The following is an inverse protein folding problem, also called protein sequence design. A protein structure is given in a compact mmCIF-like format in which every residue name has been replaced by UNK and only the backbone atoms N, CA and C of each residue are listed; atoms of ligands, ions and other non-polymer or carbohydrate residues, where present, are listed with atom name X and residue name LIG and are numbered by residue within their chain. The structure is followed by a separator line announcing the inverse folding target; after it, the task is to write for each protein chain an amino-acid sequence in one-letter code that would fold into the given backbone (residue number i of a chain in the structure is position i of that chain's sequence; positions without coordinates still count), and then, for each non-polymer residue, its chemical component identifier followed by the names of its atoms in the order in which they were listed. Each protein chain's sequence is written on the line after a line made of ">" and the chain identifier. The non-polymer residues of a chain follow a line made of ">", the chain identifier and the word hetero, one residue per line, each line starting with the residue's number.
data_IF_884099651237
#
_entry.id   IF_884099651237
#
_cell.length_a   1.000
_cell.length_b   1.000
_cell.length_c   1.000
_cell.angle_alpha   90.00
_cell.angle_beta   90.00
_cell.angle_gamma   90.00
#
_symmetry.space_group_name_H-M   'P 1'
#
loop_
_entity.id
_entity.type
_entity.pdbx_description
1 polymer ?
#
# COMPACT_ATOMS: atom_id res chain seq x y z
N UNK A 1 21.75 18.98 14.74
CA UNK A 1 21.36 17.49 14.97
C UNK A 1 20.28 16.76 14.03
N UNK A 2 19.19 17.20 13.37
CA UNK A 2 17.90 16.96 12.34
C UNK A 2 19.02 16.20 11.14
N UNK A 3 19.78 17.33 10.56
CA UNK A 3 20.63 17.06 9.58
C UNK A 3 21.42 15.92 9.05
N UNK A 4 21.84 15.52 10.09
CA UNK A 4 23.17 14.40 10.09
C UNK A 4 22.34 12.99 10.84
N UNK A 5 20.94 12.75 11.27
CA UNK A 5 20.30 11.84 10.76
C UNK A 5 19.50 11.83 10.12
N UNK A 6 18.90 12.78 8.79
CA UNK A 6 18.75 12.60 7.67
C UNK A 6 19.51 12.09 6.75
N UNK A 7 20.86 12.49 6.52
CA UNK A 7 22.01 11.87 6.03
C UNK A 7 22.44 10.61 5.88
N UNK A 8 22.27 10.08 7.34
CA UNK A 8 22.33 9.16 7.73
C UNK A 8 21.28 7.82 7.57
N UNK A 9 19.87 8.39 7.40
CA UNK A 9 18.58 7.35 6.85
C UNK A 9 18.93 7.48 5.25
N UNK A 10 19.13 8.56 4.50
CA UNK A 10 19.16 8.32 3.16
C UNK A 10 20.22 7.67 2.62
N UNK A 11 21.74 7.58 3.49
CA UNK A 11 22.95 6.63 3.45
C UNK A 11 22.04 5.14 3.68
N UNK A 12 21.33 4.93 4.63
CA UNK A 12 21.10 3.57 4.54
C UNK A 12 20.04 3.07 3.70
N UNK A 13 19.14 3.78 4.04
CA UNK A 13 18.02 3.54 2.44
C UNK A 13 19.05 3.24 0.96
N UNK A 14 20.29 4.03 0.55
CA UNK A 14 20.96 3.83 -0.40
C UNK A 14 21.22 2.65 -0.52
N UNK A 15 21.67 1.60 0.77
CA UNK A 15 22.47 0.21 0.57
C UNK A 15 21.32 -0.93 0.53
N UNK A 16 19.97 -0.45 0.76
CA UNK A 16 18.94 -1.05 0.40
C UNK A 16 18.06 -1.05 -0.52
N UNK A 17 18.13 -0.13 -1.53
CA UNK A 17 17.74 0.28 -3.19
C UNK A 17 18.65 -0.20 -3.84
N UNK A 18 17.84 -1.54 -4.46
CA UNK A 18 18.20 -1.87 -5.41
C UNK A 18 16.99 -3.12 -5.81
N UNK A 19 16.77 -3.72 -6.87
CA UNK A 19 16.05 -4.56 -7.55
C UNK A 19 15.73 -5.75 -6.64
N UNK A 20 14.56 -5.67 -5.89
CA UNK A 20 14.40 -7.05 -5.01
C UNK A 20 12.92 -7.32 -5.14
N UNK A 21 12.15 -7.73 -6.14
CA UNK A 21 11.38 -8.40 -6.76
C UNK A 21 11.52 -10.00 -5.65
N UNK A 22 9.86 -10.10 -4.89
CA UNK A 22 9.59 -11.49 -4.21
C UNK A 22 10.38 -12.69 -5.19
N UNK A 23 10.90 -13.47 -4.76
CA UNK A 23 11.39 -14.88 -5.49
C UNK A 23 12.84 -14.31 -6.10
N UNK A 24 13.53 -12.97 -6.33
CA UNK A 24 15.01 -12.95 -6.70
C UNK A 24 15.83 -12.89 -6.10
N UNK A 25 17.09 -12.66 -6.63
CA UNK A 25 18.27 -12.75 -5.60
C UNK A 25 18.26 -11.76 -4.88
N UNK A 26 17.91 -10.49 -5.52
CA UNK A 26 17.81 -9.05 -4.56
C UNK A 26 16.64 -8.90 -3.27
N UNK A 27 15.45 -9.74 -3.42
CA UNK A 27 14.83 -10.17 -2.65
C UNK A 27 15.83 -10.93 -1.13
N UNK A 28 16.45 -12.24 -1.72
CA UNK A 28 17.41 -13.12 -0.78
C UNK A 28 18.56 -12.23 -0.32
N UNK A 29 18.71 -11.43 -0.74
CA UNK A 29 20.33 -10.13 -0.65
C UNK A 29 19.54 -9.38 0.44
N UNK A 30 18.18 -8.69 0.60
CA UNK A 30 17.57 -7.95 1.38
C UNK A 30 17.27 -8.39 2.41
N UNK A 31 16.75 -9.54 2.33
CA UNK A 31 16.49 -10.88 3.63
C UNK A 31 17.21 -10.80 4.58
N UNK A 32 18.86 -11.27 3.88
CA UNK A 32 20.04 -11.54 4.73
C UNK A 32 20.46 -10.08 5.44
N UNK A 33 20.06 -9.00 4.80
CA UNK A 33 20.69 -7.61 4.91
C UNK A 33 20.16 -6.90 6.39
N UNK A 34 18.41 -7.61 5.80
CA UNK A 34 17.64 -6.94 7.00
C UNK A 34 17.89 -7.74 8.21
N UNK A 35 18.27 -8.87 8.41
CA UNK A 35 18.15 -9.77 9.37
C UNK A 35 19.95 -9.98 10.22
N UNK A 36 20.52 -9.16 9.62
CA UNK A 36 21.96 -8.85 10.43
C UNK A 36 22.03 -7.17 10.66
N UNK A 37 20.79 -6.91 10.50
CA UNK A 37 21.16 -5.24 11.06
C UNK A 37 19.97 -5.19 12.30
N UNK A 38 18.96 -6.34 12.15
CA UNK A 38 17.85 -6.40 13.55
C UNK A 38 18.80 -7.03 14.74
N UNK A 39 19.69 -8.33 14.39
CA UNK A 39 20.64 -8.74 14.88
C UNK A 39 21.60 -7.92 15.45
N UNK A 40 22.12 -6.90 14.67
CA UNK A 40 23.17 -5.83 15.40
C UNK A 40 22.68 -4.98 16.57
N UNK A 41 21.10 -4.70 16.13
CA UNK A 41 20.46 -4.36 17.58
C UNK A 41 20.10 -4.75 18.53
N UNK A 42 20.11 -6.05 18.48
CA UNK A 42 19.62 -7.18 19.83
C UNK A 42 18.50 -7.65 19.44
N UNK A 43 18.31 -7.57 18.62
CA UNK A 43 16.81 -7.78 18.32
C UNK A 43 16.79 -9.60 18.37
N UNK A 44 16.10 -10.64 19.06
CA UNK A 44 15.58 -11.49 18.18
C UNK A 44 15.04 -12.17 16.91
N UNK A 45 15.74 -12.36 15.99
CA UNK A 45 15.52 -12.32 14.67
C UNK A 45 14.82 -13.79 14.17
N UNK A 46 14.21 -14.26 13.58
CA UNK A 46 13.16 -14.94 12.50
C UNK A 46 13.01 -14.35 11.32
N UNK A 47 13.39 -15.11 10.04
CA UNK A 47 13.00 -15.51 9.18
C UNK A 47 12.23 -16.32 8.68
N UNK A 48 10.90 -15.95 8.28
CA UNK A 48 8.99 -16.65 7.97
C UNK A 48 9.04 -17.08 6.71
N UNK A 49 9.49 -18.18 6.33
CA UNK A 49 9.75 -18.30 4.80
C UNK A 49 7.90 -18.81 4.24
N UNK A 50 7.62 -18.57 3.49
CA UNK A 50 6.41 -18.51 2.92
C UNK A 50 6.69 -18.76 0.99
N UNK A 51 5.38 -19.35 0.56
CA UNK A 51 5.15 -19.27 -0.81
C UNK A 51 4.17 -19.13 -1.11
N UNK A 52 3.74 -18.26 -2.65
CA UNK A 52 2.35 -18.40 -2.87
C UNK A 52 2.50 -18.38 -4.86
N UNK A 53 1.19 -17.89 -5.06
CA UNK A 53 0.89 -18.22 -6.31
C UNK A 53 0.26 -16.54 -6.74
N UNK A 54 0.80 -16.18 -7.72
CA UNK A 54 0.18 -15.07 -7.97
C UNK A 54 -0.52 -15.03 -9.18
N UNK A 55 -0.48 -16.18 -9.81
CA UNK A 55 -0.94 -16.26 -11.71
C UNK A 55 -2.22 -16.26 -11.77
N UNK A 56 -2.93 -17.15 -10.68
CA UNK A 56 -4.60 -16.96 -10.83
C UNK A 56 -4.86 -15.85 -10.45
N UNK A 57 -4.76 -15.09 -9.71
CA UNK A 57 -5.21 -13.93 -9.32
C UNK A 57 -5.11 -12.59 -10.89
N UNK A 58 -3.66 -12.47 -11.14
CA UNK A 58 -3.58 -11.80 -12.34
C UNK A 58 -4.57 -12.02 -13.35
N UNK A 59 -4.98 -13.51 -13.76
CA UNK A 59 -5.48 -13.76 -14.75
C UNK A 59 -6.70 -13.37 -14.74
N UNK A 60 -7.28 -13.24 -13.40
CA UNK A 60 -8.57 -13.22 -13.22
C UNK A 60 -8.96 -11.45 -13.14
N UNK A 61 -7.98 -10.60 -12.74
CA UNK A 61 -7.78 -9.30 -13.08
C UNK A 61 -7.94 -8.88 -14.05
N UNK A 62 -7.23 -9.99 -14.69
CA UNK A 62 -7.00 -9.18 -16.44
C UNK A 62 -8.12 -9.30 -17.65
N UNK A 63 -8.85 -10.72 -17.16
CA UNK A 63 -9.85 -10.91 -17.78
C UNK A 63 -10.92 -10.29 -17.54
N UNK A 64 -11.54 -9.46 -15.95
CA UNK A 64 -12.27 -9.15 -15.45
C UNK A 64 -12.18 -7.35 -15.93
N UNK A 65 -10.67 -6.74 -16.47
CA UNK A 65 -10.58 -5.84 -16.97
C UNK A 65 -10.76 -5.76 -18.67
N UNK A 66 -10.71 -6.74 -18.99
CA UNK A 66 -11.42 -7.16 -20.64
C UNK A 66 -12.17 -7.34 -20.50
N UNK A 67 -12.80 -8.15 -20.19
CA UNK A 67 -14.37 -8.50 -19.67
C UNK A 67 -15.07 -7.16 -19.94
N UNK A 68 -14.74 -6.01 -18.78
CA UNK A 68 -15.60 -5.06 -18.46
C UNK A 68 -15.07 -3.82 -19.85
N UNK A 69 -13.90 -4.03 -20.08
CA UNK A 69 -13.55 -2.88 -21.28
C UNK A 69 -14.84 -3.46 -22.43
N UNK A 70 -15.01 -4.37 -22.93
CA UNK A 70 -16.17 -4.94 -23.46
C UNK A 70 -17.45 -4.76 -23.38
N UNK A 71 -17.38 -4.77 -22.26
CA UNK A 71 -18.99 -4.22 -21.55
C UNK A 71 -19.52 -2.96 -21.69
N UNK A 72 -18.23 -2.00 -21.17
CA UNK A 72 -18.47 -0.51 -20.71
C UNK A 72 -18.80 0.19 -22.16
N UNK A 73 -18.32 -0.26 -23.35
CA UNK A 73 -18.11 0.17 -24.79
C UNK A 73 -19.14 -0.39 -25.37
N UNK A 74 -19.93 -1.44 -25.14
CA UNK A 74 -21.27 -2.16 -25.40
C UNK A 74 -22.22 -1.14 -25.02
N UNK A 75 -22.20 -0.95 -23.42
CA UNK A 75 -23.18 -0.38 -22.59
C UNK A 75 -23.34 1.48 -23.20
N UNK A 76 -21.77 2.25 -23.90
CA UNK A 76 -21.37 3.19 -24.64
C UNK A 76 -22.46 3.50 -26.00
N UNK A 77 -22.42 2.11 -26.43
CA UNK A 77 -23.46 2.16 -27.59
C UNK A 77 -24.71 2.04 -27.34
N UNK A 78 -25.42 1.56 -26.50
CA UNK A 78 -26.69 1.01 -26.03
C UNK A 78 -27.15 2.54 -25.64
N UNK A 79 -26.16 3.13 -24.86
CA UNK A 79 -26.32 4.46 -24.60
C UNK A 79 -27.52 5.05 -25.26
N UNK A 80 -27.01 5.20 -26.49
CA UNK A 80 -27.22 5.60 -27.76
C UNK A 80 -28.82 5.58 -28.12
N UNK A 81 -29.11 4.27 -28.34
CA UNK A 81 -30.34 3.33 -28.58
C UNK A 81 -31.08 2.39 -27.71
N UNK A 82 -30.87 2.56 -26.84
CA UNK A 82 -31.61 1.56 -25.79
C UNK A 82 -30.89 1.83 -24.42
N UNK A 83 -31.07 2.98 -23.81
CA UNK A 83 -30.82 3.85 -22.52
C UNK A 83 -30.43 3.44 -21.50
N UNK A 84 -32.17 1.82 -20.96
CA UNK A 84 -32.01 1.42 -19.92
C UNK A 84 -31.10 -0.31 -20.13
N UNK A 85 -30.76 -0.47 -21.07
CA UNK A 85 -30.06 -1.70 -21.12
C UNK A 85 -28.57 -1.41 -20.83
N UNK A 86 -28.43 0.11 -21.46
CA UNK A 86 -26.55 0.00 -20.95
C UNK A 86 -26.76 0.67 -19.68
N UNK A 87 -27.68 1.27 -19.03
CA UNK A 87 -27.44 1.30 -17.27
C UNK A 87 -27.51 -0.16 -16.84
N UNK A 88 -28.16 -0.88 -17.10
CA UNK A 88 -28.19 -2.70 -16.82
C UNK A 88 -26.91 -3.04 -17.02
N UNK A 89 -26.28 -2.43 -18.12
CA UNK A 89 -24.87 -3.35 -18.80
C UNK A 89 -23.99 -2.25 -17.39
N UNK A 90 -24.20 -1.14 -17.45
CA UNK A 90 -23.34 -0.21 -16.11
C UNK A 90 -23.59 -0.84 -14.51
N UNK A 91 -24.79 -1.69 -13.85
CA UNK A 91 -24.95 -1.81 -12.90
C UNK A 91 -24.30 -3.55 -12.70
N UNK A 92 -24.03 -4.12 -13.77
CA UNK A 92 -23.62 -5.19 -13.86
C UNK A 92 -22.11 -5.33 -13.60
N UNK A 93 -21.26 -4.21 -14.44
CA UNK A 93 -20.23 -3.50 -14.77
C UNK A 93 -19.73 -3.11 -12.82
N UNK A 94 -20.59 -2.72 -12.84
CA UNK A 94 -20.04 -1.88 -11.44
C UNK A 94 -20.13 -3.18 -9.76
N UNK A 95 -20.98 -4.04 -9.86
CA UNK A 95 -21.27 -5.22 -9.16
C UNK A 95 -20.19 -6.18 -9.14
N UNK A 96 -19.75 -6.47 -10.58
CA UNK A 96 -18.52 -7.24 -10.81
C UNK A 96 -17.54 -6.52 -10.23
N UNK A 97 -17.07 -5.19 -10.64
CA UNK A 97 -16.24 -4.57 -10.76
C UNK A 97 -15.99 -4.40 -8.99
N UNK A 98 -17.06 -4.18 -8.30
CA UNK A 98 -16.94 -4.13 -7.11
C UNK A 98 -16.95 -5.51 -6.21
N UNK A 99 -17.08 -6.65 -6.95
CA UNK A 99 -17.08 -7.88 -5.86
C UNK A 99 -15.21 -8.68 -6.36
N UNK A 100 -14.65 -8.04 -7.52
CA UNK A 100 -13.72 -8.19 -8.07
C UNK A 100 -12.97 -7.69 -7.21
N UNK A 101 -13.02 -6.02 -7.56
CA UNK A 101 -11.69 -5.28 -6.89
C UNK A 101 -11.70 -4.40 -5.56
N UNK A 102 -12.82 -4.95 -5.07
CA UNK A 102 -12.92 -4.62 -3.78
C UNK A 102 -12.74 -5.95 -2.99
N UNK A 103 -11.55 -5.58 -1.71
CA UNK A 103 -10.91 -6.27 -1.11
C UNK A 103 -11.53 -7.62 -0.27
N UNK A 104 -11.96 -8.73 -0.97
CA UNK A 104 -12.85 -9.84 -0.72
C UNK A 104 -11.95 -10.45 -0.04
N UNK A 105 -12.80 -11.43 1.30
CA UNK A 105 -12.03 -12.36 2.20
C UNK A 105 -11.65 -13.50 1.53
N UNK A 106 -12.85 -13.70 -0.65
CA UNK A 106 -12.41 -15.19 -0.95
C UNK A 106 -11.19 -15.00 -1.98
N UNK A 107 -10.77 -13.22 -2.26
CA UNK A 107 -9.56 -13.37 -2.57
C UNK A 107 -8.59 -13.09 -1.92
N UNK A 108 -8.52 -12.83 -0.68
CA UNK A 108 -7.62 -13.38 0.01
C UNK A 108 -7.16 -14.81 0.33
N UNK A 109 -7.90 -15.78 0.39
CA UNK A 109 -7.66 -17.40 0.08
C UNK A 109 -7.37 -17.60 -1.19
N UNK A 110 -7.47 -16.98 -2.41
CA UNK A 110 -6.63 -16.65 -3.31
C UNK A 110 -5.08 -16.62 -3.10
N UNK A 111 -4.46 -15.41 -2.44
CA UNK A 111 -3.28 -15.18 -2.19
C UNK A 111 -2.43 -15.58 -1.21
N UNK A 112 -3.04 -16.62 -0.51
CA UNK A 112 -2.79 -17.31 0.57
C UNK A 112 -2.26 -19.04 -0.07
N UNK A 113 -2.68 -19.16 -1.44
CA UNK A 113 -2.04 -20.64 -1.72
C UNK A 113 -0.83 -20.90 -1.90
N UNK A 114 -0.16 -21.64 -1.35
CA UNK A 114 1.47 -22.04 -1.94
C UNK A 114 1.41 -22.00 -3.44
N UNK A 115 2.80 -21.96 -3.71
CA UNK A 115 3.16 -21.51 -5.36
C UNK A 115 4.17 -21.44 -5.44
N UNK A 116 5.34 -21.40 -6.92
CA UNK A 116 6.44 -21.15 -7.19
C UNK A 116 6.91 -20.36 -6.65
N UNK A 117 6.58 -18.71 -6.09
CA UNK A 117 7.38 -17.68 -5.48
C UNK A 117 7.02 -17.85 -4.42
N UNK A 118 8.47 -18.16 -4.01
CA UNK A 118 9.45 -18.02 -2.25
C UNK A 118 9.55 -16.45 -2.11
N UNK A 119 9.35 -16.29 -0.77
CA UNK A 119 9.90 -15.09 0.04
C UNK A 119 9.98 -15.36 1.21
N UNK A 120 9.95 -14.41 1.94
CA UNK A 120 9.94 -14.68 3.39
C UNK A 120 9.86 -12.78 3.97
N UNK A 121 9.22 -13.06 5.57
CA UNK A 121 9.12 -12.28 6.30
C UNK A 121 10.45 -12.20 7.11
N UNK A 122 10.83 -11.03 7.86
CA UNK A 122 12.20 -10.59 8.50
C UNK A 122 11.36 -10.59 9.78
N UNK A 123 11.65 -10.43 10.56
CA UNK A 123 11.05 -10.37 12.24
C UNK A 123 11.84 -10.07 13.15
N UNK A 124 11.44 -9.30 13.73
CA UNK A 124 13.34 -8.71 14.87
C UNK A 124 11.60 -8.68 16.03
N UNK A 125 12.69 -9.12 17.16
CA UNK A 125 11.44 -9.33 18.83
C UNK A 125 12.69 -8.63 19.40
N UNK A 126 12.69 -8.27 20.46
CA UNK A 126 12.36 -8.11 22.10
C UNK A 126 11.19 -8.25 22.47
N UNK A 127 11.31 -9.01 23.40
CA UNK A 127 9.56 -9.65 24.26
C UNK A 127 9.73 -8.78 25.51
N UNK A 128 8.40 -8.98 26.14
CA UNK A 128 8.36 -8.34 27.01
C UNK A 128 8.58 -9.21 28.71
N UNK A 129 9.25 -7.93 29.78
CA UNK A 129 9.02 -9.44 30.43
C UNK A 129 7.53 -9.46 31.52
N UNK A 130 6.41 -9.47 30.66
CA UNK A 130 5.70 -10.04 31.46
C UNK A 130 4.30 -9.47 30.34
N UNK A 131 2.68 -10.11 30.87
CA UNK A 131 1.62 -9.78 29.96
C UNK A 131 2.19 -8.37 29.51
N UNK A 132 1.83 -8.02 28.49
CA UNK A 132 2.27 -6.63 28.09
C UNK A 132 1.28 -6.52 27.20
N UNK A 133 1.57 -5.15 25.59
CA UNK A 133 1.02 -4.34 24.66
C UNK A 133 2.03 -4.68 23.60
N UNK A 134 2.29 -5.00 23.12
CA UNK A 134 2.77 -4.99 21.51
C UNK A 134 3.09 -4.29 20.80
N UNK A 135 3.33 -3.54 20.11
CA UNK A 135 4.00 -2.44 19.42
C UNK A 135 4.96 -3.29 18.08
N UNK A 136 3.81 -3.02 16.96
CA UNK A 136 4.55 -3.49 15.52
C UNK A 136 4.99 -2.07 14.74
N UNK A 137 6.56 -2.39 14.24
CA UNK A 137 6.95 -1.02 13.38
C UNK A 137 6.93 -2.20 12.20
N UNK A 138 6.38 -1.61 11.42
CA UNK A 138 6.56 -2.68 9.74
C UNK A 138 6.47 -1.83 8.47
N UNK A 139 7.23 -2.06 7.34
CA UNK A 139 7.71 -1.55 6.18
C UNK A 139 7.45 -3.21 5.43
N UNK A 140 7.42 -2.78 4.03
CA UNK A 140 8.03 -4.08 3.23
C UNK A 140 8.98 -4.02 2.66
N UNK A 141 9.31 -5.25 1.98
CA UNK A 141 10.90 -5.10 1.46
C UNK A 141 11.40 -5.26 0.43
N UNK A 142 9.67 -5.81 -0.31
CA UNK A 142 10.32 -6.35 -1.64
C UNK A 142 10.24 -5.22 -2.74
N UNK A 143 10.35 -4.66 -3.86
CA UNK A 143 9.86 -3.71 -4.73
C UNK A 143 10.06 -4.38 -6.21
N UNK A 144 8.70 -3.70 -6.72
CA UNK A 144 8.57 -4.06 -8.32
C UNK A 144 8.47 -3.14 -9.20
N UNK A 145 8.88 -3.02 -10.33
CA UNK A 145 8.79 -1.98 -11.64
C UNK A 145 7.38 -2.66 -12.20
N UNK A 146 6.84 -1.91 -12.99
CA UNK A 146 5.68 -1.78 -13.86
C UNK A 146 5.66 -1.45 -15.63
N UNK A 147 5.05 -1.33 -16.43
CA UNK A 147 5.62 -1.50 -17.86
C UNK A 147 4.52 0.04 -17.90
N UNK A 148 3.57 0.25 -17.36
CA UNK A 148 2.81 1.57 -17.40
C UNK A 148 3.46 2.74 -16.34
N UNK A 149 4.30 3.52 -15.90
CA UNK A 149 4.07 4.43 -15.47
C UNK A 149 3.44 4.99 -14.51
N UNK A 150 3.44 5.32 -13.21
CA UNK A 150 2.55 5.82 -12.33
C UNK A 150 1.23 7.05 -13.15
N UNK A 151 1.85 8.26 -13.63
CA UNK A 151 1.21 9.36 -14.08
C UNK A 151 0.06 8.13 -15.13
N UNK A 152 0.73 7.53 -15.95
CA UNK A 152 -0.64 6.33 -17.02
C UNK A 152 -1.05 6.18 -16.66
N UNK A 153 -1.10 5.04 -15.35
CA UNK A 153 -1.40 4.15 -14.65
C UNK A 153 -2.88 5.13 -14.07
N UNK A 154 -2.72 6.08 -13.10
CA UNK A 154 -3.43 7.13 -12.52
C UNK A 154 -4.19 8.06 -13.83
N UNK A 155 -3.81 8.35 -15.03
CA UNK A 155 -4.28 8.57 -16.35
C UNK A 155 -5.66 7.54 -16.31
N UNK A 156 -4.95 6.41 -17.01
CA UNK A 156 -6.17 5.16 -17.14
C UNK A 156 -6.93 4.91 -16.21
N UNK A 157 -6.62 4.75 -14.91
CA UNK A 157 -7.90 4.64 -13.69
C UNK A 157 -8.89 5.67 -13.92
N UNK A 158 -8.61 7.06 -13.91
CA UNK A 158 -9.21 8.45 -14.07
C UNK A 158 -9.91 8.17 -15.35
N UNK A 159 -9.59 7.82 -16.35
CA UNK A 159 -10.44 7.37 -17.58
C UNK A 159 -11.10 6.61 -17.72
N UNK A 160 -10.76 5.42 -17.29
CA UNK A 160 -11.90 4.27 -16.64
C UNK A 160 -13.04 4.54 -15.85
N UNK A 161 -12.59 4.97 -14.79
CA UNK A 161 -14.02 5.88 -13.75
C UNK A 161 -14.88 7.12 -14.73
N UNK A 162 -14.24 7.92 -15.17
CA UNK A 162 -14.89 9.11 -15.93
C UNK A 162 -15.36 8.72 -17.40
N UNK A 163 -14.71 7.51 -17.83
CA UNK A 163 -15.83 7.09 -18.68
C UNK A 163 -16.62 6.37 -18.57
N UNK A 164 -16.89 5.43 -17.26
CA UNK A 164 -18.43 4.81 -16.73
C UNK A 164 -18.77 5.96 -16.46
N UNK A 165 -18.85 6.94 -16.05
CA UNK A 165 -19.65 8.29 -15.52
C UNK A 165 -20.38 8.71 -16.58
N UNK A 166 -19.59 8.79 -17.54
CA UNK A 166 -19.93 9.37 -19.34
C UNK A 166 -21.12 8.52 -19.68
N UNK A 167 -20.90 7.06 -19.77
CA UNK A 167 -21.66 6.67 -20.18
C UNK A 167 -23.14 6.35 -19.58
N UNK A 168 -23.14 6.74 -17.99
CA UNK A 168 -24.64 6.66 -17.86
C UNK A 168 -24.98 8.13 -17.70
N UNK A 169 -24.02 9.07 -18.24
CA UNK A 169 -24.70 10.44 -18.12
C UNK A 169 -24.96 10.48 -19.86
N UNK A 170 -24.84 10.13 -20.85
CA UNK A 170 -25.23 9.92 -21.85
C UNK A 170 -26.44 8.98 -22.11
N UNK A 171 -26.32 8.01 -20.90
CA UNK A 171 -27.61 7.48 -21.07
C UNK A 171 -28.93 8.31 -20.72
N UNK A 172 -28.77 8.95 -19.54
CA UNK A 172 -29.69 10.02 -18.97
C UNK A 172 -30.31 10.98 -19.72
N UNK A 173 -29.35 11.87 -21.20
CA UNK A 173 -29.45 12.94 -21.28
C UNK A 173 -30.68 12.00 -22.67
N UNK A 174 -30.42 10.83 -23.35
CA UNK A 174 -30.79 10.41 -24.37
C UNK A 174 -32.28 10.34 -23.38
N UNK A 175 -32.53 9.43 -22.61
CA UNK A 175 -34.23 9.14 -21.84
C UNK A 175 -34.69 10.82 -21.58
N UNK A 176 -34.03 11.83 -21.34
CA UNK A 176 -34.52 13.19 -21.09
C UNK A 176 -34.89 13.74 -22.42
N UNK A 177 -35.16 12.99 -23.41
CA UNK A 177 -35.08 13.63 -25.29
C UNK A 177 -34.75 14.54 -25.30
N UNK A 178 -33.37 14.44 -25.09
CA UNK A 178 -32.28 15.58 -25.44
C UNK A 178 -31.37 14.78 -26.60
N UNK A 179 -31.71 13.72 -27.38
CA UNK A 179 -30.74 12.95 -27.99
C UNK A 179 -30.25 13.56 -29.09
N UNK A 180 -30.41 14.90 -29.50
CA UNK A 180 -30.00 14.93 -30.73
C UNK A 180 -28.58 16.18 -30.77
N UNK A 181 -27.57 15.27 -31.20
CA UNK A 181 -25.95 16.11 -30.79
C UNK A 181 -25.59 15.43 -29.65
N UNK A 182 -25.94 15.11 -28.36
CA UNK A 182 -25.32 14.08 -27.02
C UNK A 182 -24.93 13.36 -26.94
N UNK A 183 -26.07 12.28 -27.77
CA UNK A 183 -25.94 10.75 -28.11
C UNK A 183 -25.03 9.96 -27.70
N UNK A 184 -23.85 10.88 -29.26
CA UNK A 184 -22.68 10.03 -29.12
C UNK A 184 -21.92 9.98 -27.85
N UNK A 185 -21.91 10.96 -26.69
CA UNK A 185 -21.29 11.32 -25.38
C UNK A 185 -20.94 10.01 -24.74
N UNK A 186 -21.78 8.77 -24.84
CA UNK A 186 -22.02 7.87 -23.98
C UNK A 186 -21.09 6.84 -25.22
N UNK A 187 -21.13 6.67 -26.24
CA UNK A 187 -20.33 5.88 -26.99
C UNK A 187 -18.23 6.52 -26.68
N UNK A 188 -18.29 7.51 -26.77
CA UNK A 188 -16.94 8.28 -26.81
C UNK A 188 -16.76 7.76 -25.37
N UNK A 189 -17.51 8.43 -24.17
CA UNK A 189 -17.01 7.59 -22.96
C UNK A 189 -16.72 6.27 -22.52
N UNK A 190 -17.54 5.60 -22.87
CA UNK A 190 -17.51 4.08 -23.29
C UNK A 190 -16.43 3.56 -24.05
N UNK A 191 -16.03 4.24 -25.24
CA UNK A 191 -14.63 4.06 -25.96
C UNK A 191 -13.38 4.64 -24.85
N UNK A 192 -13.21 5.71 -24.22
CA UNK A 192 -12.62 5.84 -23.47
C UNK A 192 -12.30 5.12 -22.54
N UNK A 193 -13.35 4.87 -21.61
CA UNK A 193 -13.08 3.79 -20.35
C UNK A 193 -12.61 2.00 -20.89
N UNK A 194 -13.03 1.85 -22.17
CA UNK A 194 -12.78 0.29 -22.47
C UNK A 194 -11.18 0.39 -23.22
N UNK A 195 -10.59 1.64 -23.73
CA UNK A 195 -9.05 1.65 -23.91
C UNK A 195 -7.83 1.93 -22.40
N UNK A 196 -8.87 2.52 -21.56
CA UNK A 196 -8.38 2.34 -20.34
C UNK A 196 -8.17 1.32 -19.74
N UNK A 197 -9.12 0.50 -19.59
CA UNK A 197 -9.13 -0.89 -18.88
C UNK A 197 -8.47 -1.80 -19.66
N UNK A 198 -8.00 -1.67 -20.86
CA UNK A 198 -7.23 -2.24 -21.92
C UNK A 198 -6.07 -2.14 -21.08
N UNK A 199 -5.27 -0.92 -21.03
CA UNK A 199 -4.14 -0.42 -21.02
C UNK A 199 -3.78 -1.21 -19.55
N UNK A 200 -4.49 -0.72 -18.95
CA UNK A 200 -4.37 -1.31 -17.12
C UNK A 200 -4.43 -2.76 -17.66
N UNK A 201 -5.25 -3.82 -18.27
CA UNK A 201 -4.93 -4.75 -18.42
C UNK A 201 -3.39 -5.57 -19.11
N UNK A 202 -3.23 -4.98 -19.93
CA UNK A 202 -1.89 -5.21 -20.74
C UNK A 202 -0.56 -4.75 -19.31
N UNK A 203 -1.15 -4.00 -18.15
CA UNK A 203 0.07 -3.88 -17.54
C UNK A 203 0.83 -5.23 -17.39
N UNK A 204 1.94 -5.24 -17.13
CA UNK A 204 3.42 -6.72 -16.36
C UNK A 204 4.34 -5.64 -15.66
N UNK A 205 4.27 -6.99 -14.73
CA UNK A 205 5.71 -6.40 -13.51
C UNK A 205 6.93 -7.07 -13.59
N UNK A 206 7.44 -6.25 -13.43
CA UNK A 206 8.85 -6.49 -13.71
C UNK A 206 9.62 -6.30 -12.23
N UNK A 207 11.28 -6.19 -12.16
CA UNK A 207 12.06 -6.27 -11.51
C UNK A 207 13.00 -5.29 -11.70
N UNK A 208 12.83 -4.28 -12.32
CA UNK A 208 13.85 -3.11 -12.91
C UNK A 208 13.62 -1.79 -11.45
N UNK A 209 12.56 -1.73 -10.92
CA UNK A 209 12.75 -0.78 -9.35
C UNK A 209 13.83 -1.06 -8.38
N UNK A 210 14.37 0.26 -8.30
CA UNK A 210 15.73 -0.17 -7.08
C UNK A 210 14.50 -0.08 -5.63
N UNK A 211 13.83 0.71 -6.12
CA UNK A 211 12.58 0.58 -4.39
C UNK A 211 13.12 1.63 -3.89
N UNK A 212 13.80 3.03 -3.54
CA UNK A 212 14.05 4.20 -3.28
C UNK A 212 13.06 3.91 -2.12
N UNK A 213 11.85 4.93 -2.75
CA UNK A 213 10.85 5.70 -2.16
C UNK A 213 9.89 4.61 -1.88
N UNK A 214 9.79 3.94 -2.68
CA UNK A 214 8.92 2.33 -2.53
C UNK A 214 9.81 0.73 -2.44
N UNK A 215 10.71 0.86 -0.96
CA UNK A 215 9.91 1.15 0.04
C UNK A 215 11.48 1.41 1.13
N UNK A 216 12.46 1.49 0.25
CA UNK A 216 13.85 1.49 1.07
C UNK A 216 13.91 2.43 2.00
N UNK A 217 13.42 3.90 1.42
CA UNK A 217 13.53 5.07 2.67
C UNK A 217 12.94 4.70 3.80
N UNK A 218 11.48 4.15 3.72
CA UNK A 218 10.45 3.42 4.76
C UNK A 218 11.41 2.22 5.77
N UNK A 219 12.16 1.37 5.11
CA UNK A 219 12.86 0.17 5.81
C UNK A 219 14.28 0.81 7.00
N UNK A 220 14.58 2.14 6.24
CA UNK A 220 15.76 2.74 7.28
C UNK A 220 14.74 3.50 8.24
N UNK A 221 13.96 4.15 7.90
CA UNK A 221 13.37 4.50 8.85
C UNK A 221 13.12 3.66 9.95
N UNK A 222 12.40 2.61 9.70
CA UNK A 222 11.64 1.54 10.82
C UNK A 222 12.98 0.84 11.60
N UNK A 223 14.41 0.74 10.63
CA UNK A 223 15.45 0.41 11.46
C UNK A 223 16.19 1.34 12.53
N UNK A 224 15.57 2.83 11.81
CA UNK A 224 16.22 3.95 13.14
C UNK A 224 15.56 3.80 14.17
N UNK A 225 13.94 3.65 14.15
CA UNK A 225 13.05 4.04 15.06
C UNK A 225 13.43 2.32 15.96
N UNK A 226 13.69 1.48 15.34
CA UNK A 226 13.85 0.06 16.47
C UNK A 226 15.45 0.66 17.39
N UNK A 227 16.55 1.11 16.71
CA UNK A 227 17.61 1.44 17.33
C UNK A 227 16.97 2.68 18.33
N UNK A 228 16.22 3.81 18.08
CA UNK A 228 15.94 4.79 19.37
C UNK A 228 14.80 4.24 20.59
N UNK A 229 13.97 2.98 20.49
CA UNK A 229 13.02 2.29 20.98
C UNK A 229 13.54 0.96 21.54
N UNK A 230 14.89 1.03 21.46
CA UNK A 230 15.34 -0.24 22.44
C UNK A 230 15.06 0.04 24.12
N UNK A 231 14.86 1.21 24.70
CA UNK A 231 14.16 1.20 26.12
C UNK A 231 13.01 1.52 26.35
N UNK A 232 11.72 0.73 25.77
CA UNK A 232 10.83 1.09 26.01
C UNK A 232 10.37 0.42 27.07
N UNK A 233 9.12 0.27 27.92
CA UNK A 233 8.71 -0.41 29.70
C UNK A 233 8.98 -1.33 28.79
N UNK A 234 8.97 -2.38 29.73
CA UNK A 234 9.65 -3.68 29.92
C UNK A 234 8.29 -4.67 29.39
N UNK A 235 7.29 -4.07 29.97
CA UNK A 235 5.84 -4.98 29.53
C UNK A 235 5.60 -4.52 28.70
N UNK A 236 6.03 -3.84 27.40
CA UNK A 236 5.79 -3.40 25.92
C UNK A 236 6.73 -4.53 24.76
N UNK A 237 6.12 -5.33 24.45
CA UNK A 237 6.86 -5.84 23.19
C UNK A 237 7.19 -5.45 21.66
N UNK A 238 8.31 -5.36 21.41
CA UNK A 238 8.65 -4.30 19.98
C UNK A 238 8.56 -5.54 19.03
N UNK A 239 7.92 -5.55 17.97
CA UNK A 239 8.32 -6.58 17.01
C UNK A 239 8.71 -5.35 16.05
N UNK A 240 9.64 -6.08 15.21
CA UNK A 240 9.94 -5.18 13.50
C UNK A 240 9.66 -6.35 13.00
N UNK A 241 8.79 -5.69 11.58
CA UNK A 241 8.02 -6.95 10.50
C UNK A 241 8.46 -5.88 9.58
N UNK A 242 9.34 -6.69 8.68
CA UNK A 242 9.92 -6.67 6.82
C UNK A 242 8.96 -7.10 6.46
N UNK A 243 7.94 -7.06 5.64
CA UNK A 243 7.06 -7.96 5.11
C UNK A 243 7.60 -8.35 3.46
N UNK A 244 7.53 -9.40 2.96
CA UNK A 244 7.60 -9.56 1.92
C UNK A 244 6.35 -9.73 0.97
N UNK A 245 6.93 -9.69 -0.49
CA UNK A 245 5.65 -9.58 -1.26
C UNK A 245 4.42 -9.04 -0.77
N UNK A 246 4.08 -7.79 -0.64
CA UNK A 246 3.38 -6.53 -0.41
C UNK A 246 2.97 -6.17 -1.84
N UNK A 247 3.70 -5.93 -2.60
CA UNK A 247 3.69 -5.59 -3.96
C UNK A 247 3.20 -6.56 -4.88
N UNK A 248 2.83 -7.62 -4.38
CA UNK A 248 2.25 -8.98 -5.11
C UNK A 248 0.92 -8.97 -4.26
N UNK A 249 0.00 -8.49 -3.63
CA UNK A 249 -1.20 -8.12 -2.87
C UNK A 249 -0.87 -8.18 -1.40
N UNK A 250 -0.08 -7.80 -0.82
CA UNK A 250 0.28 -8.37 0.81
C UNK A 250 0.53 -9.45 1.16
N UNK A 251 0.76 -10.19 0.60
CA UNK A 251 0.45 -11.02 0.78
C UNK A 251 1.76 -11.97 1.96
N UNK A 252 3.01 -11.26 1.91
CA UNK A 252 3.60 -11.44 3.56
C UNK A 252 2.62 -10.98 4.87
N UNK A 253 2.08 -9.71 4.99
CA UNK A 253 1.35 -9.24 6.28
C UNK A 253 0.03 -10.23 6.17
N UNK A 254 -0.74 -10.41 5.35
CA UNK A 254 -1.47 -11.95 5.17
C UNK A 254 -0.77 -13.40 5.91
N UNK A 255 0.32 -13.50 5.73
CA UNK A 255 0.80 -15.10 6.46
C UNK A 255 1.64 -14.49 7.40
N UNK A 256 2.10 -13.34 7.98
CA UNK A 256 2.23 -13.20 9.55
C UNK A 256 1.07 -13.16 9.70
N UNK A 257 0.26 -12.51 9.76
CA UNK A 257 -1.15 -12.47 10.44
C UNK A 257 -1.68 -13.87 10.30
N UNK A 258 -1.79 -14.75 9.83
CA UNK A 258 -2.31 -15.89 9.72
C UNK A 258 -1.21 -17.24 11.42
N UNK A 259 0.53 -17.03 10.74
CA UNK A 259 1.28 -17.66 11.45
C UNK A 259 1.03 -17.10 12.90
N UNK A 260 1.01 -16.03 13.35
CA UNK A 260 0.36 -15.30 14.84
C UNK A 260 -0.67 -15.15 14.98
N UNK A 261 -1.68 -15.96 14.52
CA UNK A 261 -2.89 -15.07 15.10
C UNK A 261 -3.32 -15.77 16.62
N UNK A 262 -2.90 -16.51 16.94
CA UNK A 262 -3.03 -17.53 18.13
C UNK A 262 -2.20 -16.37 19.72
N UNK A 263 -1.08 -15.61 19.31
CA UNK A 263 -0.42 -14.77 19.54
C UNK A 263 -0.97 -13.38 19.72
N UNK A 264 -1.72 -12.90 18.76
CA UNK A 264 -2.69 -11.64 18.60
C UNK A 264 -3.69 -11.66 19.30
N UNK A 265 -4.61 -12.84 19.35
CA UNK A 265 -5.94 -12.48 20.11
C UNK A 265 -5.40 -12.55 21.84
N UNK A 266 -4.39 -13.05 22.02
CA UNK A 266 -3.84 -13.26 23.58
C UNK A 266 -3.02 -11.57 24.10
N UNK A 267 -2.84 -10.74 23.05
CA UNK A 267 -1.79 -9.59 23.44
C UNK A 267 -2.41 -8.40 22.56
N UNK A 268 -2.85 -7.37 23.03
CA UNK A 268 -3.32 -6.56 22.68
C UNK A 268 -2.08 -5.92 21.57
N UNK A 269 -2.27 -5.87 20.51
CA UNK A 269 -1.09 -5.43 19.51
C UNK A 269 -1.43 -4.15 18.64
N UNK A 270 -0.53 -2.94 18.55
CA UNK A 270 -0.88 -1.79 17.24
C UNK A 270 0.22 -1.65 16.60
N UNK A 271 0.02 -1.37 15.70
CA UNK A 271 1.19 -1.23 14.27
C UNK A 271 1.08 0.40 13.88
N UNK A 272 2.22 0.46 13.73
CA UNK A 272 2.38 1.60 12.45
C UNK A 272 3.75 0.79 11.30
N UNK A 273 3.02 1.52 10.65
CA UNK A 273 3.38 1.38 8.90
C UNK A 273 3.78 1.84 8.44
N UNK A 274 5.24 1.70 7.56
CA UNK A 274 5.90 2.86 7.01
C UNK A 274 5.90 2.58 5.25
N UNK A 275 4.94 3.27 4.56
CA UNK A 275 5.04 2.96 3.14
C UNK A 275 4.84 4.29 2.45
N UNK A 276 6.08 4.06 1.05
CA UNK A 276 6.31 5.25 0.46
C UNK A 276 6.98 6.50 1.23
N UNK A 277 7.65 6.20 2.36
CA UNK A 277 8.26 7.53 3.26
C UNK A 277 9.41 7.68 2.69
N UNK A 278 10.07 8.94 3.08
CA UNK A 278 11.21 9.75 2.56
C UNK A 278 10.99 10.33 1.24
N UNK A 279 10.06 10.59 0.34
CA UNK A 279 9.84 10.99 -0.72
C UNK A 279 10.07 12.52 -0.08
N UNK A 280 10.35 13.83 -0.71
CA UNK A 280 10.00 15.48 -0.54
C UNK A 280 8.77 15.73 0.21
N UNK A 281 8.37 16.47 1.09
CA UNK A 281 7.51 16.87 1.20
C UNK A 281 7.00 17.03 3.10
N UNK A 282 5.60 17.01 2.86
CA UNK A 282 4.37 16.59 4.29
C UNK A 282 4.63 15.41 4.28
N UNK A 283 4.99 15.13 5.75
CA UNK A 283 4.44 14.18 6.32
C UNK A 283 2.89 13.88 5.82
N UNK A 284 2.75 12.62 5.61
CA UNK A 284 1.54 11.78 5.04
C UNK A 284 1.13 10.74 6.26
N UNK A 285 -0.17 11.09 6.79
CA UNK A 285 -0.74 10.09 7.54
C UNK A 285 -2.00 9.05 6.39
N UNK A 286 -2.01 7.72 6.32
CA UNK A 286 -3.23 7.20 5.58
C UNK A 286 -3.99 6.81 6.77
N UNK A 287 -5.11 7.21 6.74
CA UNK A 287 -6.34 7.32 8.31
C UNK A 287 -7.24 6.01 7.84
N UNK A 288 -7.42 6.75 6.06
CA UNK A 288 -8.72 5.69 6.09
C UNK A 288 -8.52 5.01 4.47
N UNK A 289 -9.90 3.92 4.19
CA UNK A 289 -9.55 3.08 3.08
C UNK A 289 -10.92 2.70 3.17
N UNK A 290 -11.38 2.61 1.32
CA UNK A 290 -12.23 1.88 0.88
C UNK A 290 -13.20 2.86 0.76
N UNK A 291 -14.74 2.87 1.32
CA UNK A 291 -16.11 4.11 1.75
C UNK A 291 -15.76 4.39 2.89
N UNK A 292 -14.27 4.87 3.21
CA UNK A 292 -14.26 5.67 4.49
C UNK A 292 -13.78 5.14 5.65
N UNK A 293 -13.51 3.75 5.62
CA UNK A 293 -13.33 3.10 6.80
C UNK A 293 -12.20 3.60 7.29
N UNK A 294 -12.19 3.90 8.81
CA UNK A 294 -10.64 4.14 9.76
C UNK A 294 -9.54 3.07 9.60
N UNK A 295 -8.54 3.48 9.57
CA UNK A 295 -7.39 2.24 9.82
C UNK A 295 -7.23 1.94 11.25
N UNK A 296 -6.79 3.31 12.34
CA UNK A 296 -6.26 3.53 13.24
C UNK A 296 -6.68 4.59 14.25
N UNK A 297 -8.04 4.60 14.44
CA UNK A 297 -8.62 6.20 15.07
C UNK A 297 -8.17 6.21 16.57
N UNK A 298 -7.28 5.47 16.89
CA UNK A 298 -6.44 5.86 18.52
C UNK A 298 -4.89 6.13 18.30
N UNK A 299 -4.41 5.64 17.36
CA UNK A 299 -3.10 5.63 16.94
C UNK A 299 -3.05 7.33 15.93
N UNK A 300 -4.01 7.27 15.35
CA UNK A 300 -4.48 8.51 14.47
C UNK A 300 -4.16 9.63 15.68
N UNK A 301 -4.82 9.63 16.58
CA UNK A 301 -5.51 10.84 17.43
C UNK A 301 -3.78 11.34 18.34
N UNK A 302 -2.99 10.03 18.31
CA UNK A 302 -2.30 10.63 19.09
C UNK A 302 -1.20 11.14 18.80
N UNK A 303 -0.72 10.23 17.29
CA UNK A 303 -0.01 10.89 16.34
C UNK A 303 -0.51 12.37 15.35
N UNK A 304 -1.18 13.13 15.82
CA UNK A 304 -1.99 14.05 15.28
C UNK A 304 -1.86 14.82 16.40
N UNK A 305 -1.80 14.39 17.61
CA UNK A 305 -1.99 15.36 18.87
C UNK A 305 0.12 15.36 19.26
N UNK A 306 0.64 14.47 18.60
CA UNK A 306 2.16 14.79 18.84
C UNK A 306 3.02 15.88 17.60
N UNK A 307 2.11 15.82 16.86
CA UNK A 307 2.63 16.64 15.41
C UNK A 307 1.85 17.56 15.54
N UNK A 308 0.91 18.38 16.43
CA UNK A 308 0.34 19.25 16.92
C UNK A 308 1.88 20.33 17.34
N UNK A 309 1.73 19.29 18.64
CA UNK A 309 3.04 19.67 19.97
C UNK A 309 4.22 20.17 19.48
N UNK A 310 4.70 19.50 18.63
CA UNK A 310 6.57 19.29 17.93
C UNK A 310 5.73 20.56 16.25
N UNK A 311 4.90 20.78 16.65
CA UNK A 311 4.98 21.71 15.23
C UNK A 311 5.32 21.14 14.05
N UNK A 312 4.82 20.06 13.36
CA UNK A 312 5.05 19.25 12.34
C UNK A 312 3.76 18.89 11.65
N UNK A 313 4.22 19.74 10.31
CA UNK A 313 2.82 19.65 9.48
C UNK A 313 3.00 17.98 8.74
N UNK A 314 1.25 18.15 8.88
CA UNK A 314 0.61 16.42 8.75
C UNK A 314 0.05 16.74 7.30
N UNK A 315 -0.30 15.65 6.81
CA UNK A 315 -1.62 16.09 5.89
C UNK A 315 -2.27 14.41 6.18
N UNK A 316 -3.61 14.12 6.22
CA UNK A 316 -4.57 12.93 6.46
C UNK A 316 -4.89 12.80 4.84
N UNK A 317 -4.85 11.26 4.75
CA UNK A 317 -5.60 11.14 3.18
C UNK A 317 -6.53 10.24 3.41
N UNK A 318 -7.42 9.93 2.59
CA UNK A 318 -8.29 8.40 2.51
C UNK A 318 -7.61 8.03 1.35
N UNK A 319 -6.59 6.74 1.25
CA UNK A 319 -6.33 5.76 0.29
C UNK A 319 -7.19 5.52 -0.94
N UNK A 320 -6.60 5.85 -2.03
CA UNK A 320 -7.13 5.60 -3.20
C UNK A 320 -8.18 4.11 -3.49
N UNK A 321 -8.67 3.80 -4.18
CA UNK A 321 -9.23 2.84 -4.56
C UNK A 321 -8.73 1.95 -5.23
N UNK A 322 -8.50 0.76 -5.12
CA UNK A 322 -7.31 -0.32 -5.62
C UNK A 322 -5.89 -0.47 -5.56
N UNK A 323 -5.79 0.46 -4.20
CA UNK A 323 -4.26 0.72 -4.00
C UNK A 323 -4.26 0.09 -2.95
N UNK A 324 -3.19 -0.86 -2.94
CA UNK A 324 -2.86 -1.99 -1.63
C UNK A 324 -1.87 -1.04 -0.65
N UNK A 325 -1.91 -1.64 0.79
CA UNK A 325 -0.80 -1.00 1.75
C UNK A 325 -1.15 -2.77 2.93
N UNK A 326 0.08 -2.86 3.48
CA UNK A 326 0.31 -4.03 4.70
C UNK A 326 -1.08 -3.80 6.05
N UNK A 327 -1.14 -2.37 6.10
CA UNK A 327 -2.12 -2.35 7.19
C UNK A 327 -3.60 -3.03 6.32
N UNK A 328 -3.79 -2.91 5.38
CA UNK A 328 -5.44 -3.13 4.97
C UNK A 328 -5.16 -5.01 6.07
N UNK A 329 -4.44 -6.32 5.62
CA UNK A 329 -4.83 -6.95 6.06
C UNK A 329 -5.18 -6.80 8.05
N UNK A 330 -4.37 -5.93 8.86
CA UNK A 330 -4.33 -5.98 10.02
C UNK A 330 -5.35 -5.19 10.39
N UNK A 331 -6.01 -4.25 9.20
CA UNK A 331 -7.44 -3.74 9.72
C UNK A 331 -8.47 -4.73 9.85
N UNK A 332 -8.26 -5.25 8.80
CA UNK A 332 -9.20 -6.69 9.15
C UNK A 332 -9.33 -7.42 10.03
N UNK A 333 -8.32 -7.16 10.68
CA UNK A 333 -8.16 -8.82 11.97
C UNK A 333 -8.71 -7.77 13.16
N UNK A 334 -8.63 -6.75 13.38
CA UNK A 334 -9.15 -5.38 13.53
C UNK A 334 -7.74 -5.03 14.34
N UNK A 335 -6.77 -4.99 14.32
CA UNK A 335 -5.50 -4.39 14.89
C UNK A 335 -5.48 -3.06 14.26
N UNK A 336 -5.54 -1.68 15.12
CA UNK A 336 -4.78 -0.66 15.03
C UNK A 336 -3.54 -0.37 13.82
N UNK A 337 -3.51 -0.19 12.58
CA UNK A 337 -2.62 -0.02 11.84
C UNK A 337 -2.50 1.21 10.91
N UNK A 338 -1.63 2.64 11.32
CA UNK A 338 -1.85 3.26 11.28
C UNK A 338 -0.25 3.70 9.90
N UNK A 339 -0.26 4.43 8.71
CA UNK A 339 0.34 4.14 7.76
C UNK A 339 1.03 5.53 7.74
N UNK A 340 2.06 5.42 7.87
CA UNK A 340 3.10 7.43 7.84
C UNK A 340 3.63 7.03 6.32
N UNK A 341 3.51 7.93 5.27
CA UNK A 341 4.28 7.89 4.03
C UNK A 341 4.72 9.54 4.06
N UNK A 342 5.28 9.57 2.53
CA UNK A 342 5.56 11.30 2.44
C UNK A 342 5.41 11.93 1.11
N UNK A 343 5.59 13.03 0.58
CA UNK A 343 5.49 13.41 -0.58
C UNK A 343 4.48 14.05 -1.01
N UNK A 344 4.49 14.65 -2.44
CA UNK A 344 3.27 15.48 -3.18
C UNK A 344 3.98 14.75 -4.08
N UNK A 345 2.26 15.01 -5.48
CA UNK A 345 2.69 14.83 -6.65
C UNK A 345 3.64 15.20 -7.42
N UNK A 346 4.43 14.69 -7.65
CA UNK A 346 5.87 15.03 -8.23
C UNK A 346 6.68 14.09 -8.64
N UNK A 347 8.08 14.14 -9.03
CA UNK A 347 9.33 13.50 -10.00
C UNK A 347 9.50 11.80 -8.99
N UNK A 348 9.76 12.20 -7.56
CA UNK A 348 9.88 11.20 -6.72
C UNK A 348 8.72 10.21 -6.77
N UNK A 349 7.44 10.83 -6.32
CA UNK A 349 6.27 9.84 -6.73
C UNK A 349 5.86 8.91 -8.20
N UNK A 350 5.86 10.11 -8.98
CA UNK A 350 6.23 9.40 -10.46
C UNK A 350 6.70 8.48 -10.88
N UNK A 351 8.14 8.54 -10.12
CA UNK A 351 9.25 7.57 -10.46
C UNK A 351 9.28 5.83 -9.88
N UNK A 352 7.83 6.00 -8.74
CA UNK A 352 7.60 4.23 -7.93
C UNK A 352 7.35 3.74 -8.93
N UNK A 353 7.53 2.32 -8.52
CA UNK A 353 7.28 1.26 -9.83
C UNK A 353 8.05 1.42 -11.09
N UNK A 354 9.24 1.93 -11.10
CA UNK A 354 10.08 2.29 -12.51
C UNK A 354 11.65 2.22 -12.00
N UNK A 355 12.16 2.11 -12.61
CA UNK A 355 13.78 2.15 -12.50
C UNK A 355 14.43 3.52 -12.26
N UNK A 356 13.80 4.49 -12.36
CA UNK A 356 13.31 6.02 -11.71
C UNK A 356 13.51 5.85 -10.11
N UNK A 357 13.29 4.81 -9.34
CA UNK A 357 12.95 4.83 -7.83
C UNK A 357 13.99 4.74 -7.21
N UNK A 358 15.03 5.87 -7.15
CA UNK A 358 16.62 5.23 -6.68
C UNK A 358 16.58 5.98 -5.61
N UNK A 359 17.39 5.76 -4.11
CA UNK A 359 17.33 6.52 -3.28
C UNK A 359 18.12 8.05 -3.51
N UNK A 360 18.19 8.58 -4.56
CA UNK A 360 18.41 9.96 -5.10
C UNK A 360 17.65 10.93 -4.53
N UNK A 361 15.80 10.63 -5.14
CA UNK A 361 14.55 10.96 -4.62
C UNK A 361 14.30 11.02 -3.42
N UNK A 362 15.12 10.62 -2.22
CA UNK A 362 15.03 10.65 -0.87
C UNK A 362 14.95 12.04 -0.21
N UNK A 363 14.54 12.46 0.79
CA UNK A 363 14.69 13.36 1.33
C UNK A 363 15.26 13.54 3.47
N UNK A 364 16.09 13.79 3.56
CA UNK A 364 16.43 12.94 4.56
C UNK A 364 15.60 13.97 6.03
N UNK A 365 15.84 15.17 5.51
CA UNK A 365 14.95 15.82 6.28
C UNK A 365 13.54 15.82 6.36
N UNK A 366 13.05 15.12 5.51
CA UNK A 366 11.63 14.79 5.75
C UNK A 366 11.50 13.48 6.34
N UNK A 367 12.93 12.42 6.02
CA UNK A 367 12.91 10.77 6.87
C UNK A 367 13.10 11.39 8.58
N UNK A 368 13.66 11.94 8.60
CA UNK A 368 13.94 12.78 9.84
C UNK A 368 12.58 12.70 10.71
N UNK A 369 11.61 13.64 10.05
CA UNK A 369 10.78 14.04 10.40
C UNK A 369 9.81 13.12 10.85
N UNK A 370 9.75 12.60 10.31
CA UNK A 370 9.08 10.96 10.20
C UNK A 370 9.28 10.22 11.64
N UNK A 371 10.87 9.84 11.30
CA UNK A 371 11.29 9.17 12.62
C UNK A 371 10.93 10.09 14.01
N UNK A 372 11.10 11.49 14.50
CA UNK A 372 10.62 11.93 15.29
C UNK A 372 9.30 12.09 15.54
N UNK A 373 8.41 11.97 14.63
CA UNK A 373 6.75 12.17 15.23
C UNK A 373 6.61 10.62 15.35
N UNK A 374 6.95 9.02 14.57
CA UNK A 374 6.56 8.15 15.05
C UNK A 374 7.48 7.59 16.40
N UNK A 375 8.31 8.72 16.79
CA UNK A 375 8.59 8.19 17.93
C UNK A 375 7.86 9.16 19.35
N UNK A 376 7.49 10.14 18.89
CA UNK A 376 6.55 11.12 19.48
C UNK A 376 4.95 10.21 20.00
N UNK A 377 4.91 9.59 18.87
CA UNK A 377 3.67 8.99 18.96
C UNK A 377 3.59 7.60 19.81
N UNK A 378 4.71 6.81 19.40
CA UNK A 378 5.02 5.35 20.29
C UNK A 378 5.49 6.14 21.49
N UNK A 379 5.77 7.22 22.14
CA UNK A 379 5.73 7.58 23.51
C UNK A 379 4.39 8.02 24.60
N UNK A 380 3.60 8.59 23.53
CA UNK A 380 2.19 8.60 23.75
C UNK A 380 1.60 7.49 23.69
N UNK A 381 1.47 6.38 22.75
CA UNK A 381 0.91 5.38 22.91
C UNK A 381 1.02 4.72 24.44
N UNK A 382 2.47 4.68 24.66
CA UNK A 382 3.33 4.07 26.07
C UNK A 382 2.57 5.07 27.31
N UNK A 383 2.33 6.28 27.30
CA UNK A 383 1.51 6.74 28.20
C UNK A 383 0.54 6.66 28.24
N UNK A 384 -0.60 6.57 27.23
CA UNK A 384 -1.83 6.55 27.48
C UNK A 384 -2.55 5.31 27.80
N UNK A 385 -1.65 4.49 28.34
CA UNK A 385 -2.18 3.15 28.63
C UNK A 385 -2.30 3.18 30.23
N UNK A 386 -2.23 4.02 31.25
CA UNK A 386 -2.07 3.93 32.59
C UNK A 386 -3.72 4.35 33.17
#
# INVERSE_FOLDING_TARGET
>A
MTHDVGERLVASAATLAFPRRSGSEGDRRVIEELSARLEGLGLHVAVEDFSYELAPVERILRWTLLGGAGLVVWAGWLAHSSPIWSGAAIVVLVLCGGILLGWSPWLEGLYRRSGPTRTANVVGKREAAGPGRRLILMAHHDSKSQSLALPARMGATLGALLGVVGVVVGAGVVLAGRGDGLSWMGVTAGVVAGVSMVALAAMSSGNDSPGGVDNAGSLAIVLELAARLRELPPDVELVVLFTGAEEDHMVGAMRWLDLHAEELESVTSDCFNFDGAGSPGRVVLITRYGIGRAFAPDLERMTVTAAREMGTPIRRIVMAPAVGIDAIPFAHRGIECLSFSSGSLGQATYAVHSAGDVAGNLDGDTMARIVDLAEAAVHRWVAGSG
#
